data_IF_528536692873
#
_entry.id   IF_528536692873
#
_cell.length_a   1.000
_cell.length_b   1.000
_cell.length_c   1.000
_cell.angle_alpha   90.00
_cell.angle_beta   90.00
_cell.angle_gamma   90.00
#
_symmetry.space_group_name_H-M   'P 1'
#
loop_
_entity.id
_entity.type
_entity.pdbx_description
1 polymer ?
#
# COMPACT_ATOMS: atom_id res chain seq x y z
N UNK A 1 46.84 18.00 65.26
CA UNK A 1 46.51 18.15 64.00
C UNK A 1 46.35 17.43 62.98
N UNK A 2 44.96 16.46 63.34
CA UNK A 2 44.37 15.14 62.30
C UNK A 2 44.12 15.60 61.17
N UNK A 3 44.13 15.94 60.13
CA UNK A 3 43.47 15.26 58.92
C UNK A 3 42.61 14.52 58.36
N UNK A 4 41.22 14.39 58.66
CA UNK A 4 40.65 13.26 58.38
C UNK A 4 40.20 13.80 56.66
N UNK A 5 40.53 12.51 55.90
CA UNK A 5 40.23 12.56 54.33
C UNK A 5 38.84 11.98 54.66
N UNK A 6 37.82 12.73 54.13
CA UNK A 6 36.51 12.15 53.82
C UNK A 6 36.35 11.72 51.74
N UNK A 7 36.63 10.19 52.28
CA UNK A 7 36.32 9.71 50.91
C UNK A 7 34.70 9.45 50.42
N UNK A 8 34.80 10.53 49.45
CA UNK A 8 33.15 10.79 48.47
C UNK A 8 33.41 9.37 47.28
N UNK A 9 32.35 8.18 47.81
CA UNK A 9 32.72 7.32 46.99
C UNK A 9 31.11 7.69 46.08
N UNK A 10 31.61 8.14 44.37
CA UNK A 10 30.64 8.41 43.35
C UNK A 10 30.13 7.00 42.88
N UNK A 11 28.93 6.55 43.15
CA UNK A 11 27.87 5.68 42.64
C UNK A 11 27.83 5.89 41.55
N UNK A 12 28.19 4.79 40.27
CA UNK A 12 27.17 4.99 38.96
C UNK A 12 26.09 4.83 38.96
N UNK A 13 25.38 6.00 38.27
CA UNK A 13 23.79 5.68 38.33
C UNK A 13 23.95 4.93 36.66
N UNK A 14 23.53 3.67 36.82
CA UNK A 14 23.43 3.06 35.69
C UNK A 14 21.85 3.06 35.09
N UNK A 15 21.25 3.80 34.31
CA UNK A 15 20.44 4.09 33.72
C UNK A 15 20.17 3.10 32.68
N UNK A 16 19.35 1.70 32.98
CA UNK A 16 18.99 1.27 32.38
C UNK A 16 17.61 1.37 31.39
N UNK A 17 17.92 2.08 30.47
CA UNK A 17 17.25 2.61 28.88
C UNK A 17 16.18 1.53 28.95
N UNK A 18 15.54 1.47 29.43
CA UNK A 18 13.93 0.14 29.47
C UNK A 18 13.43 0.56 27.96
N UNK A 19 14.14 0.19 26.96
CA UNK A 19 12.89 0.50 25.89
C UNK A 19 11.98 -0.76 25.89
N UNK A 20 10.61 0.57 26.04
CA UNK A 20 9.45 -0.25 26.90
C UNK A 20 8.69 -0.80 25.29
N UNK A 21 9.18 -1.78 24.40
CA UNK A 21 8.62 -2.11 23.42
C UNK A 21 6.93 -2.53 23.95
N UNK A 22 6.18 -1.71 23.73
CA UNK A 22 5.15 -2.32 23.94
C UNK A 22 4.25 -3.68 23.58
N UNK A 23 4.38 -4.59 23.84
CA UNK A 23 3.91 -5.74 23.76
C UNK A 23 2.64 -6.17 23.81
N UNK A 24 1.57 -6.20 22.70
CA UNK A 24 0.33 -6.72 23.14
C UNK A 24 0.03 -7.47 24.09
N UNK A 25 -0.76 -7.11 25.30
CA UNK A 25 -1.28 -7.64 26.56
C UNK A 25 -1.43 -9.05 25.64
N UNK A 26 -1.74 -10.52 26.32
CA UNK A 26 -2.36 -11.57 25.94
C UNK A 26 -3.71 -11.26 26.00
N UNK A 27 -4.72 -10.10 26.73
CA UNK A 27 -5.98 -10.19 27.32
C UNK A 27 -6.13 -9.07 26.20
N UNK A 28 -5.40 -8.49 25.09
CA UNK A 28 -5.81 -7.77 23.94
C UNK A 28 -5.35 -8.80 22.96
N UNK A 29 -4.17 -9.55 22.48
CA UNK A 29 -4.34 -11.10 21.88
C UNK A 29 -5.78 -11.48 21.98
N UNK A 30 -6.15 -11.38 22.71
CA UNK A 30 -7.36 -12.75 22.94
C UNK A 30 -8.30 -12.19 22.09
N UNK A 31 -8.94 -10.87 21.73
CA UNK A 31 -9.90 -10.45 20.69
C UNK A 31 -9.97 -10.84 19.91
N UNK A 32 -8.53 -11.26 19.12
CA UNK A 32 -8.22 -11.68 17.80
C UNK A 32 -9.00 -12.65 17.19
N UNK A 33 -9.78 -13.53 16.75
CA UNK A 33 -10.74 -14.25 16.44
C UNK A 33 -11.98 -13.98 16.91
N UNK A 34 -12.71 -12.97 17.69
CA UNK A 34 -13.51 -13.07 18.90
C UNK A 34 -14.27 -11.44 18.11
N UNK A 35 -14.07 -10.35 18.84
CA UNK A 35 -14.33 -9.29 18.71
C UNK A 35 -13.34 -8.55 17.42
N UNK A 36 -12.36 -9.31 17.39
CA UNK A 36 -11.62 -8.28 15.98
C UNK A 36 -11.04 -9.68 15.04
N UNK A 37 -11.20 -9.05 13.86
CA UNK A 37 -10.62 -10.26 13.09
C UNK A 37 -9.59 -10.76 13.46
N UNK A 38 -8.62 -11.64 12.81
CA UNK A 38 -7.29 -12.23 12.80
C UNK A 38 -6.09 -11.64 12.04
N UNK A 39 -6.37 -10.62 11.52
CA UNK A 39 -5.70 -9.70 11.20
C UNK A 39 -5.71 -8.14 11.89
N UNK A 40 -6.89 -8.05 12.83
CA UNK A 40 -7.23 -6.93 13.81
C UNK A 40 -7.92 -6.03 13.30
N UNK A 41 -8.93 -6.07 12.29
CA UNK A 41 -10.09 -5.50 12.13
C UNK A 41 -11.24 -5.82 12.50
N UNK A 42 -12.19 -4.45 13.10
CA UNK A 42 -13.35 -4.73 13.96
C UNK A 42 -13.97 -5.57 13.23
N UNK A 43 -14.90 -6.41 13.98
CA UNK A 43 -15.91 -7.53 13.20
C UNK A 43 -16.90 -7.02 12.87
N UNK A 44 -17.63 -5.96 14.30
CA UNK A 44 -19.23 -5.49 14.28
C UNK A 44 -19.01 -4.70 13.35
N UNK A 45 -20.61 -4.68 12.47
CA UNK A 45 -21.04 -3.11 11.91
C UNK A 45 -20.59 -1.83 12.97
N UNK A 46 -20.83 -0.88 11.92
CA UNK A 46 -20.81 0.50 12.85
C UNK A 46 -22.42 0.66 13.33
N UNK A 47 -22.25 1.34 14.16
CA UNK A 47 -23.65 1.99 14.90
C UNK A 47 -25.03 2.43 13.82
N UNK A 48 -24.60 3.00 12.70
CA UNK A 48 -25.40 3.24 11.47
C UNK A 48 -26.01 2.38 10.78
N UNK A 49 -25.26 1.00 10.90
CA UNK A 49 -25.37 -0.02 9.86
C UNK A 49 -25.01 -0.08 8.75
N UNK A 50 -23.77 1.21 8.10
CA UNK A 50 -23.68 1.71 7.04
C UNK A 50 -22.22 0.94 6.43
N UNK A 51 -21.28 0.72 7.26
CA UNK A 51 -20.78 -0.93 7.39
C UNK A 51 -21.23 -1.97 8.17
N UNK A 52 -21.38 -3.18 7.69
CA UNK A 52 -21.72 -4.00 7.77
C UNK A 52 -20.81 -5.32 8.79
N UNK A 53 -21.20 -5.93 9.85
CA UNK A 53 -20.42 -7.01 10.34
C UNK A 53 -19.22 -7.63 9.22
N UNK A 54 -18.00 -7.82 9.48
CA UNK A 54 -17.32 -8.93 8.43
C UNK A 54 -17.74 -10.29 8.92
N UNK A 55 -17.78 -10.93 7.35
CA UNK A 55 -18.28 -12.24 7.49
C UNK A 55 -17.65 -13.39 7.03
N UNK A 56 -16.11 -12.89 6.85
CA UNK A 56 -15.08 -13.85 6.32
C UNK A 56 -14.89 -13.30 4.60
N UNK A 57 -15.41 -12.40 4.46
CA UNK A 57 -14.90 -11.54 2.58
C UNK A 57 -15.61 -12.49 1.56
N UNK A 58 -15.41 -12.26 0.79
CA UNK A 58 -15.35 -12.52 -0.60
C UNK A 58 -14.86 -14.11 -0.89
N UNK A 59 -15.22 -14.85 -0.96
CA UNK A 59 -14.89 -16.23 -1.26
C UNK A 59 -15.13 -17.17 -2.02
N UNK A 60 -16.23 -16.39 -2.64
CA UNK A 60 -17.14 -17.04 -3.88
C UNK A 60 -17.05 -16.03 -4.81
N UNK A 61 -16.77 -16.60 -6.45
CA UNK A 61 -16.49 -16.05 -7.66
C UNK A 61 -18.00 -15.75 -8.24
N UNK A 62 -18.01 -14.51 -8.66
CA UNK A 62 -19.41 -14.13 -9.70
C UNK A 62 -19.98 -15.75 -10.07
N UNK A 63 -20.88 -15.75 -11.29
CA UNK A 63 -21.55 -17.03 -12.09
C UNK A 63 -20.69 -16.76 -13.13
N UNK A 64 -20.43 -15.58 -13.82
CA UNK A 64 -19.82 -15.41 -15.04
C UNK A 64 -18.23 -15.43 -14.69
N UNK A 65 -17.86 -16.23 -13.87
CA UNK A 65 -15.98 -16.09 -14.19
C UNK A 65 -15.95 -17.28 -13.96
N UNK A 66 -14.81 -17.35 -14.92
CA UNK A 66 -14.49 -18.45 -15.32
C UNK A 66 -13.21 -18.96 -14.79
N UNK A 67 -12.96 -20.40 -13.99
CA UNK A 67 -11.85 -20.92 -13.54
C UNK A 67 -10.70 -20.70 -14.25
N UNK A 68 -9.25 -20.48 -13.90
CA UNK A 68 -8.48 -19.47 -14.15
C UNK A 68 -7.87 -18.45 -15.60
N UNK A 69 -9.30 -17.47 -15.47
CA UNK A 69 -9.42 -16.28 -15.62
C UNK A 69 -8.38 -15.14 -15.26
N UNK A 70 -7.89 -14.27 -15.46
CA UNK A 70 -7.30 -13.31 -15.01
C UNK A 70 -8.46 -12.23 -14.90
N UNK A 71 -8.78 -11.86 -15.61
CA UNK A 71 -9.95 -10.81 -15.37
C UNK A 71 -11.41 -11.38 -14.75
N UNK A 72 -11.37 -10.27 -13.98
CA UNK A 72 -12.08 -10.87 -12.47
C UNK A 72 -13.59 -9.57 -12.82
N UNK A 73 -14.83 -10.55 -13.46
CA UNK A 73 -15.75 -9.61 -13.18
C UNK A 73 -16.27 -9.43 -12.05
N UNK A 74 -16.92 -7.77 -11.68
CA UNK A 74 -17.55 -7.06 -10.90
C UNK A 74 -18.78 -8.01 -10.28
N UNK A 75 -18.77 -8.13 -9.33
CA UNK A 75 -19.55 -8.91 -8.29
C UNK A 75 -20.71 -8.16 -8.12
N UNK A 76 -20.92 -6.85 -8.06
CA UNK A 76 -21.46 -5.53 -8.03
C UNK A 76 -22.01 -4.44 -9.05
N UNK A 77 -21.52 -5.16 -10.10
CA UNK A 77 -22.19 -4.46 -11.52
C UNK A 77 -22.99 -3.47 -11.66
N UNK A 78 -24.34 -4.50 -11.33
CA UNK A 78 -25.90 -4.32 -11.25
C UNK A 78 -26.41 -3.20 -9.78
N UNK A 79 -25.50 -2.96 -8.61
CA UNK A 79 -25.57 -1.66 -7.74
C UNK A 79 -25.61 -0.23 -8.15
N UNK A 80 -26.20 0.51 -7.48
CA UNK A 80 -26.36 2.12 -7.95
C UNK A 80 -25.90 2.52 -6.65
N UNK A 81 -25.19 4.16 -6.99
CA UNK A 81 -24.77 4.56 -5.63
C UNK A 81 -26.03 5.48 -5.00
N UNK A 82 -25.68 5.22 -3.86
CA UNK A 82 -26.78 5.48 -2.06
C UNK A 82 -26.70 7.22 -2.22
N UNK A 83 -25.60 7.55 -2.48
CA UNK A 83 -25.05 8.90 -2.48
C UNK A 83 -24.11 9.33 -3.63
N UNK A 84 -24.15 10.51 -4.22
CA UNK A 84 -23.12 11.48 -4.83
C UNK A 84 -23.03 12.53 -4.31
N UNK A 85 -21.71 12.74 -3.71
CA UNK A 85 -20.98 13.72 -3.05
C UNK A 85 -20.48 14.81 -4.22
N UNK A 86 -20.47 15.78 -4.30
CA UNK A 86 -19.43 16.75 -5.28
C UNK A 86 -19.31 18.22 -4.60
N UNK A 87 -18.47 19.14 -5.00
CA UNK A 87 -18.73 20.17 -4.60
C UNK A 87 -20.08 21.31 -3.97
N UNK A 88 -21.10 20.80 -4.40
CA UNK A 88 -22.47 21.32 -3.43
C UNK A 88 -22.44 21.08 -2.15
N UNK A 89 -22.30 19.80 -1.87
CA UNK A 89 -22.14 19.44 -0.69
C UNK A 89 -20.93 18.37 0.00
N UNK A 90 -20.04 18.79 -0.56
CA UNK A 90 -18.35 18.22 0.23
C UNK A 90 -18.28 18.53 1.93
N UNK A 91 -18.68 20.16 2.24
CA UNK A 91 -18.65 20.29 3.69
C UNK A 91 -19.44 19.56 4.53
N UNK A 92 -20.55 18.76 3.78
CA UNK A 92 -20.90 17.93 4.93
C UNK A 92 -20.43 16.30 5.03
N UNK A 93 -19.62 16.20 4.61
CA UNK A 93 -18.68 14.85 3.90
C UNK A 93 -17.42 14.65 4.21
N UNK A 94 -16.84 16.16 4.57
CA UNK A 94 -15.60 16.52 4.56
C UNK A 94 -14.59 15.91 5.34
N UNK A 95 -14.96 15.31 6.97
CA UNK A 95 -14.27 14.68 7.91
C UNK A 95 -14.66 13.26 7.63
N UNK A 96 -15.33 12.91 6.40
CA UNK A 96 -15.16 11.69 6.28
C UNK A 96 -14.68 10.99 4.52
N UNK A 97 -13.58 12.22 4.69
CA UNK A 97 -13.01 12.35 3.23
C UNK A 97 -11.52 12.86 3.17
N UNK A 98 -10.51 12.39 2.35
CA UNK A 98 -9.30 12.65 2.44
C UNK A 98 -9.01 14.24 2.04
N UNK A 99 -8.09 14.83 2.67
CA UNK A 99 -7.67 16.35 2.03
C UNK A 99 -7.59 16.43 0.49
N UNK A 100 -7.16 15.67 -0.26
CA UNK A 100 -7.36 15.32 -1.58
C UNK A 100 -8.23 15.43 -2.42
N UNK A 101 -9.33 14.52 -1.88
CA UNK A 101 -10.69 14.67 -2.44
C UNK A 101 -11.36 15.68 -2.11
N UNK A 102 -11.80 16.37 -1.10
CA UNK A 102 -11.84 17.37 -0.88
C UNK A 102 -11.60 18.49 -1.44
N UNK A 103 -10.43 18.59 -1.64
CA UNK A 103 -9.48 19.72 -2.82
C UNK A 103 -10.02 19.41 -3.91
N UNK A 104 -10.16 18.33 -4.61
CA UNK A 104 -10.53 18.18 -6.19
C UNK A 104 -11.91 18.44 -6.30
N UNK A 105 -12.62 18.09 -5.06
CA UNK A 105 -14.16 18.70 -5.50
C UNK A 105 -14.42 19.78 -5.35
N UNK A 106 -13.80 21.02 -4.84
CA UNK A 106 -13.71 22.32 -4.68
C UNK A 106 -13.58 22.90 -5.47
N UNK A 107 -12.35 22.44 -6.42
CA UNK A 107 -11.53 22.86 -7.18
C UNK A 107 -12.05 22.50 -9.05
N UNK A 108 -13.27 21.32 -9.24
CA UNK A 108 -13.60 20.92 -10.13
C UNK A 108 -15.20 20.50 -9.80
N UNK A 109 -16.33 21.00 -10.95
CA UNK A 109 -17.21 20.76 -10.19
C UNK A 109 -18.14 20.25 -10.72
N UNK A 110 -17.02 19.28 -11.67
CA UNK A 110 -17.37 18.19 -12.42
C UNK A 110 -17.02 16.72 -11.60
N UNK A 111 -16.15 16.94 -10.54
CA UNK A 111 -15.78 16.09 -10.07
C UNK A 111 -16.56 15.50 -8.99
N UNK A 112 -16.63 14.12 -8.80
CA UNK A 112 -17.66 13.38 -7.54
C UNK A 112 -17.40 12.54 -7.39
N UNK A 113 -18.23 11.77 -6.15
CA UNK A 113 -18.14 10.60 -5.68
C UNK A 113 -19.09 9.72 -5.56
N UNK A 114 -18.94 9.00 -6.33
CA UNK A 114 -20.15 8.40 -5.86
C UNK A 114 -20.29 6.57 -5.28
N UNK A 115 -21.27 7.52 -4.04
CA UNK A 115 -21.09 6.26 -2.76
C UNK A 115 -21.87 5.11 -2.81
N UNK A 116 -21.63 4.05 -2.84
CA UNK A 116 -21.98 2.62 -2.93
C UNK A 116 -22.02 2.21 -1.68
N UNK A 117 -23.19 1.07 -1.75
CA UNK A 117 -23.28 0.06 -0.34
C UNK A 117 -21.56 -0.40 0.49
N UNK A 118 -21.64 -0.39 1.23
CA UNK A 118 -20.13 -1.22 1.76
C UNK A 118 -20.17 -2.48 1.69
N UNK A 119 -19.21 -3.09 0.93
CA UNK A 119 -19.37 -4.71 1.10
C UNK A 119 -17.21 -5.36 1.92
N UNK A 120 -17.59 -5.60 2.43
CA UNK A 120 -16.23 -5.78 2.90
C UNK A 120 -15.77 -7.03 2.72
N UNK A 121 -15.12 -7.11 1.60
CA UNK A 121 -14.62 -8.23 0.55
C UNK A 121 -13.63 -8.18 0.84
N UNK A 122 -12.41 -8.25 1.60
CA UNK A 122 -10.96 -8.70 1.69
C UNK A 122 -11.47 -10.03 2.41
N UNK A 123 -10.61 -11.29 2.14
CA UNK A 123 -10.38 -12.45 2.14
C UNK A 123 -9.04 -12.79 1.91
N UNK A 124 -8.62 -13.67 3.12
CA UNK A 124 -7.10 -13.87 2.82
C UNK A 124 -7.08 -15.87 3.42
N UNK A 125 -5.59 -16.20 2.92
CA UNK A 125 -5.80 -17.51 3.18
C UNK A 125 -5.37 -17.90 4.46
N UNK A 126 -6.02 -19.18 4.91
CA UNK A 126 -6.07 -19.21 6.89
C UNK A 126 -5.02 -19.52 7.36
N UNK A 127 -3.86 -19.81 6.93
CA UNK A 127 -1.99 -20.00 7.00
C UNK A 127 -2.06 -18.88 7.39
N UNK A 128 -2.29 -17.51 6.41
CA UNK A 128 -1.83 -16.32 6.38
C UNK A 128 -2.66 -15.29 7.50
N UNK A 129 -3.67 -16.01 8.34
CA UNK A 129 -4.84 -15.56 8.78
C UNK A 129 -3.99 -16.09 10.45
N UNK A 130 -3.29 -17.03 10.57
CA UNK A 130 -2.85 -18.09 11.78
C UNK A 130 -1.73 -17.31 12.06
N UNK A 131 -1.01 -17.29 11.37
CA UNK A 131 0.45 -16.36 11.60
C UNK A 131 -0.12 -15.19 12.04
N UNK A 132 -0.72 -14.24 11.10
CA UNK A 132 -1.23 -13.04 11.14
C UNK A 132 -1.49 -13.23 13.37
N UNK A 133 -2.25 -13.85 13.89
CA UNK A 133 -2.91 -13.89 15.11
C UNK A 133 -1.52 -14.32 15.94
N UNK A 134 -0.48 -15.21 15.51
CA UNK A 134 0.65 -15.16 16.47
C UNK A 134 1.28 -14.38 16.41
N UNK A 135 1.97 -13.59 15.38
CA UNK A 135 2.63 -12.15 15.54
C UNK A 135 2.32 -11.70 16.71
N UNK A 136 0.86 -11.29 16.93
CA UNK A 136 0.44 -10.28 17.81
C UNK A 136 1.17 -10.22 19.10
N UNK A 137 2.02 -11.34 19.63
CA UNK A 137 2.51 -11.55 20.71
C UNK A 137 3.70 -11.95 20.42
N UNK A 138 4.13 -12.16 18.95
CA UNK A 138 5.74 -12.96 18.60
C UNK A 138 6.43 -11.69 17.99
N UNK A 139 5.99 -10.82 17.27
CA UNK A 139 6.32 -10.36 16.05
C UNK A 139 7.19 -9.05 17.49
N UNK A 140 8.56 -8.55 16.74
CA UNK A 140 8.90 -7.83 17.76
C UNK A 140 9.80 -6.68 16.39
N UNK A 141 9.62 -4.96 17.04
CA UNK A 141 9.40 -3.79 16.78
C UNK A 141 10.73 -3.48 16.73
N UNK A 142 12.04 -3.25 16.01
CA UNK A 142 13.52 -2.87 16.11
C UNK A 142 14.10 -1.45 15.74
N UNK A 143 14.93 -0.87 16.15
CA UNK A 143 15.18 0.27 15.64
C UNK A 143 14.45 1.33 15.72
N UNK A 144 13.85 1.70 16.91
CA UNK A 144 12.69 2.62 16.86
C UNK A 144 11.47 2.97 15.98
N UNK A 145 10.92 1.45 15.38
CA UNK A 145 10.44 1.33 14.29
C UNK A 145 10.66 0.86 13.07
N UNK A 146 11.94 1.15 12.57
CA UNK A 146 12.39 0.93 11.24
C UNK A 146 12.64 -0.70 10.81
N UNK A 147 12.62 -1.20 11.73
CA UNK A 147 12.92 -3.06 11.63
C UNK A 147 11.99 -3.77 12.44
N UNK A 148 12.05 -5.17 12.15
CA UNK A 148 10.97 -5.95 12.63
C UNK A 148 11.70 -7.20 12.54
N UNK A 149 11.59 -8.01 13.34
CA UNK A 149 12.25 -9.93 13.90
C UNK A 149 11.17 -10.25 14.04
N UNK A 150 11.30 -11.79 14.36
CA UNK A 150 10.34 -12.88 14.66
C UNK A 150 9.03 -12.74 14.12
N UNK A 151 8.88 -12.66 12.80
CA UNK A 151 7.38 -12.57 11.86
C UNK A 151 7.93 -13.79 11.12
N UNK A 152 6.02 -14.41 11.20
CA UNK A 152 5.85 -15.49 10.75
C UNK A 152 5.32 -14.68 9.30
N UNK A 153 4.95 -15.27 8.31
CA UNK A 153 4.43 -14.38 6.78
C UNK A 153 3.07 -14.42 7.02
N UNK A 154 2.53 -13.07 7.38
CA UNK A 154 1.23 -12.83 7.65
C UNK A 154 0.80 -11.22 8.20
N UNK A 155 -0.12 -10.28 9.04
CA UNK A 155 0.22 -9.31 9.55
C UNK A 155 0.79 -9.45 10.76
N UNK A 156 2.47 -8.33 10.92
CA UNK A 156 2.98 -8.76 11.62
C UNK A 156 2.70 -7.99 13.01
N UNK A 157 1.46 -6.90 12.83
CA UNK A 157 1.04 -6.19 14.49
C UNK A 157 -0.50 -5.73 14.20
N UNK A 158 -1.28 -7.00 14.36
CA UNK A 158 -3.10 -6.95 14.12
C UNK A 158 -3.24 -5.91 14.84
N UNK A 159 -2.74 -5.80 16.09
CA UNK A 159 -2.74 -4.84 16.95
C UNK A 159 -2.15 -3.61 17.17
N UNK A 160 -1.58 -2.66 16.01
CA UNK A 160 -0.41 -1.80 16.32
C UNK A 160 -0.62 -1.08 17.51
N UNK A 161 0.63 -0.63 17.94
CA UNK A 161 0.67 0.13 19.37
C UNK A 161 1.22 1.74 18.54
N UNK A 162 2.30 1.50 17.53
CA UNK A 162 2.54 2.41 17.16
C UNK A 162 2.54 3.02 15.54
N UNK A 163 2.46 3.77 14.88
CA UNK A 163 2.32 4.32 13.39
C UNK A 163 3.47 3.45 12.96
N UNK A 164 4.73 3.70 12.85
CA UNK A 164 5.24 2.38 12.60
C UNK A 164 5.06 0.83 12.56
N UNK A 165 4.52 0.96 13.46
CA UNK A 165 3.92 -0.70 13.44
C UNK A 165 2.84 -1.25 12.05
N UNK A 166 1.49 -0.06 12.25
CA UNK A 166 0.85 -0.01 11.09
C UNK A 166 1.10 0.03 9.83
N UNK A 167 2.54 0.74 9.79
CA UNK A 167 3.39 0.97 8.62
C UNK A 167 3.85 -0.42 8.25
N UNK A 168 4.72 -0.95 8.74
CA UNK A 168 5.28 -2.25 8.52
C UNK A 168 3.84 -3.33 8.07
N UNK A 169 2.72 -3.39 8.88
CA UNK A 169 1.56 -4.25 8.25
C UNK A 169 1.40 -3.73 6.78
N UNK A 170 0.79 -2.68 6.85
CA UNK A 170 0.90 -2.44 5.17
C UNK A 170 1.87 -2.93 4.09
N UNK A 171 3.16 -2.70 4.23
CA UNK A 171 4.44 -3.19 3.71
C UNK A 171 4.15 -4.60 3.31
N UNK A 172 3.99 -5.29 4.55
CA UNK A 172 3.76 -6.60 4.77
C UNK A 172 2.69 -7.47 4.61
N UNK A 173 1.23 -6.90 3.91
CA UNK A 173 0.22 -7.00 3.96
C UNK A 173 0.18 -8.36 3.11
N UNK A 174 -0.54 -9.14 2.89
CA UNK A 174 -0.31 -10.93 2.22
C UNK A 174 -0.98 -9.68 0.52
N UNK A 175 -0.39 -10.39 -0.42
CA UNK A 175 -0.82 -9.49 -1.88
C UNK A 175 -0.51 -10.93 -3.11
N UNK A 176 -1.06 -12.02 -2.43
CA UNK A 176 -0.20 -13.50 -3.53
C UNK A 176 1.53 -13.19 -2.80
N UNK A 177 1.59 -14.61 -3.54
CA UNK A 177 3.24 -15.35 -3.48
C UNK A 177 4.11 -14.13 -4.63
N UNK A 178 3.25 -14.87 -6.11
CA UNK A 178 4.09 -13.89 -7.14
C UNK A 178 2.92 -13.53 -8.07
N UNK A 179 3.28 -12.66 -8.60
CA UNK A 179 2.59 -11.64 -9.61
C UNK A 179 2.80 -11.56 -10.76
N UNK A 180 2.15 -12.21 -11.90
CA UNK A 180 2.24 -11.50 -13.20
C UNK A 180 1.11 -10.60 -13.84
N UNK A 181 1.82 -9.64 -14.41
CA UNK A 181 0.37 -8.22 -15.33
C UNK A 181 1.56 -7.37 -16.45
N UNK A 182 0.23 -8.04 -17.32
CA UNK A 182 1.14 -6.37 -18.30
C UNK A 182 0.04 -5.40 -18.11
N UNK A 183 0.67 -4.55 -17.71
CA UNK A 183 0.08 -2.87 -17.65
C UNK A 183 0.21 -1.82 -18.17
N UNK A 184 -0.50 -0.28 -18.55
CA UNK A 184 -0.17 0.65 -19.03
C UNK A 184 -0.45 1.35 -17.91
N UNK A 185 0.58 2.47 -18.04
CA UNK A 185 0.78 4.03 -17.33
C UNK A 185 0.38 4.68 -17.96
N UNK A 186 -0.43 6.12 -17.41
CA UNK A 186 -1.15 6.92 -17.83
C UNK A 186 -0.43 8.54 -17.56
N UNK A 187 -0.39 9.35 -17.88
CA UNK A 187 0.14 10.92 -17.37
C UNK A 187 -1.61 11.93 -18.17
N UNK A 188 -1.60 12.50 -17.41
CA UNK A 188 -2.51 13.63 -17.79
C UNK A 188 -2.00 15.25 -17.68
N UNK A 189 -1.89 16.10 -18.14
CA UNK A 189 -1.19 17.14 -18.05
C UNK A 189 -2.07 18.32 -17.70
N UNK A 190 -1.34 19.54 -17.62
CA UNK A 190 -2.29 20.65 -16.80
C UNK A 190 -3.55 20.91 -17.67
N UNK A 191 -3.10 20.98 -19.18
CA UNK A 191 -4.17 21.14 -20.07
C UNK A 191 -5.58 19.89 -20.64
N UNK A 192 -4.95 18.57 -19.72
CA UNK A 192 -5.96 17.82 -19.89
C UNK A 192 -5.94 16.63 -20.93
N UNK A 193 -4.70 16.89 -21.45
CA UNK A 193 -4.28 15.48 -22.01
C UNK A 193 -3.66 14.66 -21.70
N UNK A 194 -3.96 13.29 -21.83
CA UNK A 194 -3.83 12.01 -21.88
C UNK A 194 -2.57 11.50 -22.64
N UNK A 195 -1.30 11.10 -22.15
CA UNK A 195 -0.24 10.51 -22.80
C UNK A 195 0.03 8.62 -22.19
N UNK A 196 0.55 8.34 -23.09
CA UNK A 196 0.68 6.79 -22.56
C UNK A 196 2.32 7.58 -21.92
N UNK A 197 2.59 6.72 -20.59
CA UNK A 197 3.97 7.14 -20.08
C UNK A 197 4.58 5.85 -20.06
N UNK A 198 3.71 4.41 -19.82
CA UNK A 198 4.52 2.97 -20.00
C UNK A 198 3.82 2.42 -20.39
N UNK A 199 3.97 1.24 -21.38
CA UNK A 199 3.44 0.27 -21.42
C UNK A 199 4.25 -0.99 -21.02
N UNK A 200 4.44 -1.86 -20.48
CA UNK A 200 5.04 -2.39 -19.43
C UNK A 200 4.59 -4.12 -18.71
N UNK A 201 5.70 -5.05 -18.73
CA UNK A 201 5.01 -6.21 -18.15
C UNK A 201 5.99 -6.10 -16.37
N UNK A 202 5.07 -6.86 -15.47
CA UNK A 202 5.59 -6.36 -13.97
C UNK A 202 5.71 -7.88 -13.66
N UNK A 203 6.65 -8.10 -13.24
CA UNK A 203 6.44 -9.15 -12.11
C UNK A 203 7.02 -9.31 -10.52
N UNK A 204 6.35 -9.58 -9.90
CA UNK A 204 6.36 -8.97 -8.51
C UNK A 204 6.62 -10.30 -7.71
N UNK A 205 7.17 -10.45 -6.75
CA UNK A 205 7.88 -10.75 -5.62
C UNK A 205 7.37 -11.35 -4.51
N UNK A 206 6.85 -11.87 -3.37
CA UNK A 206 6.64 -11.66 -1.69
C UNK A 206 7.76 -13.12 -1.78
N UNK A 207 9.04 -13.14 -1.79
CA UNK A 207 9.36 -14.85 -1.38
C UNK A 207 9.52 -14.70 0.24
N UNK A 208 8.82 -13.94 1.37
CA UNK A 208 8.94 -14.33 2.51
C UNK A 208 7.51 -14.99 2.85
N UNK A 209 6.91 -15.24 1.36
CA UNK A 209 5.06 -15.92 1.80
C UNK A 209 4.76 -17.48 0.80
N UNK A 210 6.82 -17.53 0.24
CA UNK A 210 7.10 -19.08 -0.03
C UNK A 210 6.82 -20.03 0.80
N UNK A 211 6.98 -19.90 2.07
CA UNK A 211 7.30 -20.68 3.22
C UNK A 211 6.46 -19.63 4.50
N UNK A 212 4.97 -20.31 4.56
CA UNK A 212 4.36 -19.76 5.56
C UNK A 212 4.59 -20.30 7.27
N UNK A 213 5.50 -21.21 7.27
CA UNK A 213 5.74 -22.07 8.07
C UNK A 213 7.22 -21.38 8.73
N UNK A 214 7.87 -20.59 8.51
CA UNK A 214 9.15 -20.28 8.34
C UNK A 214 8.94 -18.83 8.95
N UNK A 215 9.40 -18.07 10.43
CA UNK A 215 9.63 -16.92 10.36
C UNK A 215 10.89 -16.19 9.56
N UNK A 216 10.27 -14.97 8.94
CA UNK A 216 11.86 -14.61 8.30
C UNK A 216 12.84 -13.68 9.34
N UNK A 217 13.85 -13.59 8.50
CA UNK A 217 14.74 -12.84 9.35
C UNK A 217 15.10 -11.47 8.48
N UNK A 218 16.07 -10.89 9.78
CA UNK A 218 15.87 -9.17 9.34
C UNK A 218 16.37 -8.90 8.13
N UNK A 219 17.33 -10.07 7.28
CA UNK A 219 17.95 -9.82 6.34
C UNK A 219 17.31 -10.38 4.99
N UNK A 220 15.93 -10.28 5.16
CA UNK A 220 15.35 -11.58 4.14
C UNK A 220 14.30 -10.72 3.45
N UNK A 221 14.71 -11.11 2.15
CA UNK A 221 13.47 -10.00 1.39
C UNK A 221 12.47 -10.35 0.94
N UNK A 222 11.76 -9.17 1.10
CA UNK A 222 9.74 -9.16 1.74
C UNK A 222 9.38 -9.13 0.09
N UNK A 223 10.38 -8.04 -0.05
CA UNK A 223 9.18 -8.13 -1.56
C UNK A 223 10.41 -7.83 -2.92
N UNK A 224 10.54 -7.88 -4.11
CA UNK A 224 10.98 -7.87 -5.12
C UNK A 224 10.22 -7.60 -6.50
N UNK A 225 10.68 -6.61 -7.29
CA UNK A 225 9.90 -6.41 -8.42
C UNK A 225 10.84 -6.10 -9.72
N UNK A 226 10.24 -6.87 -10.76
CA UNK A 226 10.47 -6.61 -12.12
C UNK A 226 9.96 -5.89 -12.83
N UNK A 227 10.54 -5.07 -13.57
CA UNK A 227 9.41 -4.07 -14.61
C UNK A 227 10.13 -4.35 -15.91
N UNK A 228 10.10 -4.78 -17.05
CA UNK A 228 10.02 -4.47 -18.76
C UNK A 228 9.19 -3.74 -19.58
N UNK A 229 9.56 -2.35 -19.74
CA UNK A 229 8.88 -1.32 -20.87
C UNK A 229 8.88 -2.29 -22.36
N UNK A 230 7.60 -2.47 -22.53
CA UNK A 230 7.24 -2.40 -24.14
C UNK A 230 7.22 -1.36 -25.03
N UNK A 231 6.22 -0.21 -24.52
CA UNK A 231 5.99 1.13 -25.02
C UNK A 231 6.19 2.35 -24.31
N UNK A 232 5.95 3.54 -24.47
CA UNK A 232 6.33 3.62 -25.84
C UNK A 232 7.64 3.62 -26.32
N UNK A 233 7.50 3.91 -27.74
CA UNK A 233 9.21 3.37 -28.32
C UNK A 233 10.66 3.83 -27.65
N UNK A 234 10.64 5.17 -27.09
CA UNK A 234 11.40 6.14 -26.55
C UNK A 234 11.81 4.96 -25.10
N UNK A 235 10.48 4.41 -24.84
CA UNK A 235 11.30 3.58 -23.54
C UNK A 235 11.62 1.79 -23.83
N UNK A 236 11.15 1.77 -24.52
CA UNK A 236 10.94 0.06 -25.03
C UNK A 236 11.71 -0.17 -24.74
N UNK A 237 12.31 -1.48 -24.36
CA UNK A 237 13.67 -2.24 -23.94
C UNK A 237 14.41 -2.27 -22.61
N UNK A 238 13.80 -1.06 -21.93
CA UNK A 238 14.17 -0.33 -20.68
C UNK A 238 13.44 -1.74 -19.49
N UNK A 239 14.54 -1.90 -18.68
CA UNK A 239 14.39 -2.61 -17.86
C UNK A 239 14.41 -1.81 -15.79
N UNK A 240 13.79 -1.96 -15.63
CA UNK A 240 13.71 -2.18 -13.61
C UNK A 240 13.99 -3.32 -12.71
N UNK A 241 14.36 -2.86 -11.85
CA UNK A 241 14.44 -4.09 -10.65
C UNK A 241 14.76 -3.44 -9.52
N UNK A 242 14.29 -3.97 -8.33
CA UNK A 242 14.39 -3.71 -7.05
C UNK A 242 14.11 -4.54 -6.07
N UNK A 243 14.70 -5.17 -5.08
CA UNK A 243 14.73 -5.74 -3.92
C UNK A 243 14.85 -4.88 -2.19
N UNK A 244 13.70 -5.28 -1.19
CA UNK A 244 13.67 -4.92 0.04
C UNK A 244 13.51 -5.87 0.64
N UNK A 245 14.47 -5.22 1.46
CA UNK A 245 14.70 -6.52 2.69
C UNK A 245 13.86 -5.91 4.35
N UNK A 246 13.60 -6.97 5.11
CA UNK A 246 12.62 -6.47 6.23
C UNK A 246 13.29 -5.63 7.67
N UNK A 247 14.79 -5.42 7.18
CA UNK A 247 15.59 -4.78 8.38
C UNK A 247 16.52 -3.18 6.94
N UNK A 248 15.50 -2.19 6.52
CA UNK A 248 16.23 -1.66 5.62
C UNK A 248 17.55 -0.65 6.33
N UNK A 249 17.34 -0.77 7.46
CA UNK A 249 18.75 0.21 8.26
C UNK A 249 20.55 -0.78 8.35
N UNK A 250 19.89 -1.96 8.09
CA UNK A 250 20.86 -3.20 7.98
C UNK A 250 21.43 -3.30 6.58
N UNK A 251 20.30 -3.88 5.99
CA UNK A 251 20.48 -4.27 4.49
C UNK A 251 19.38 -3.42 3.60
N UNK A 252 19.78 -1.88 3.27
CA UNK A 252 19.53 -1.05 2.31
C UNK A 252 18.68 -2.21 1.37
N UNK A 253 17.10 -1.52 0.49
CA UNK A 253 17.09 -1.48 -0.14
C UNK A 253 17.78 -1.16 -1.69
N UNK A 254 17.75 -2.05 -2.50
CA UNK A 254 18.50 -2.49 -4.13
C UNK A 254 17.49 -2.03 -4.91
N UNK A 255 17.85 -1.03 -6.05
CA UNK A 255 17.53 -1.03 -7.29
C UNK A 255 18.22 -0.67 -8.39
N UNK A 256 18.20 -1.47 -9.60
CA UNK A 256 18.89 -1.65 -10.74
C UNK A 256 18.28 -1.02 -11.79
N UNK A 257 19.03 -0.14 -12.84
CA UNK A 257 18.55 0.07 -14.50
C UNK A 257 19.10 -0.36 -15.51
N UNK A 258 18.20 -0.80 -16.32
CA UNK A 258 18.77 -1.57 -17.57
C UNK A 258 18.38 0.04 -18.89
N UNK A 259 18.97 0.52 -19.33
CA UNK A 259 18.79 1.13 -20.38
C UNK A 259 19.92 0.55 -21.75
N UNK A 260 18.46 0.17 -22.70
CA UNK A 260 19.39 -0.59 -24.23
C UNK A 260 20.32 0.52 -24.77
N UNK A 261 19.95 2.03 -25.16
CA UNK A 261 21.11 2.32 -25.63
C UNK A 261 22.25 2.60 -24.77
N UNK A 262 22.34 2.14 -23.48
CA UNK A 262 23.39 2.18 -23.04
C UNK A 262 24.34 0.64 -22.87
N UNK A 263 23.27 -0.32 -23.20
CA UNK A 263 23.98 -1.63 -22.91
C UNK A 263 24.38 -2.13 -21.61
N UNK A 264 24.13 -1.21 -20.87
CA UNK A 264 24.45 -1.80 -18.98
C UNK A 264 23.48 -1.76 -18.13
N UNK A 265 23.75 -2.57 -17.33
CA UNK A 265 22.52 -2.82 -16.01
C UNK A 265 23.68 -1.55 -14.88
N UNK A 266 22.79 -0.73 -14.43
CA UNK A 266 23.34 0.49 -13.49
C UNK A 266 22.17 0.45 -11.89
N UNK A 267 23.42 -0.01 -11.11
CA UNK A 267 22.37 -0.09 -10.05
C UNK A 267 22.26 2.15 -9.56
N UNK A 268 21.05 2.15 -9.19
CA UNK A 268 20.46 3.49 -8.96
C UNK A 268 19.74 3.45 -7.94
N UNK A 269 19.52 5.00 -7.14
CA UNK A 269 19.04 5.22 -6.25
C UNK A 269 17.46 4.09 -5.79
N UNK A 270 17.32 3.99 -4.96
CA UNK A 270 15.91 3.40 -4.93
C UNK A 270 15.16 4.47 -5.14
N UNK A 271 14.28 4.46 -6.00
CA UNK A 271 12.96 5.27 -6.73
C UNK A 271 12.18 5.32 -5.62
N UNK A 272 11.52 4.38 -4.42
CA UNK A 272 10.75 4.67 -3.17
C UNK A 272 10.82 5.59 -2.33
N UNK A 273 12.28 6.66 -2.03
CA UNK A 273 12.32 8.13 -1.41
C UNK A 273 10.88 8.96 -1.83
N UNK A 274 11.39 9.42 -3.34
CA UNK A 274 10.65 10.23 -4.03
C UNK A 274 9.45 9.67 -4.51
N UNK A 275 9.04 8.28 -4.41
CA UNK A 275 7.64 8.16 -4.97
C UNK A 275 6.50 8.29 -4.40
N UNK A 276 5.29 8.96 -5.20
CA UNK A 276 4.33 9.45 -4.31
C UNK A 276 3.37 7.97 -4.05
N UNK A 277 3.32 7.46 -4.89
CA UNK A 277 3.22 6.05 -4.80
C UNK A 277 2.52 5.51 -2.97
N UNK A 278 1.16 5.58 -2.63
CA UNK A 278 1.16 4.75 -1.50
C UNK A 278 1.56 3.05 -1.69
N UNK A 279 1.68 2.47 -2.33
CA UNK A 279 2.53 1.01 -2.58
C UNK A 279 3.89 0.47 -2.35
N UNK A 280 4.51 2.15 -1.75
CA UNK A 280 6.11 2.31 -1.99
C UNK A 280 6.70 3.10 -1.17
N UNK A 281 6.19 3.01 -0.36
CA UNK A 281 6.48 4.35 1.10
C UNK A 281 7.65 3.14 1.85
N UNK A 282 8.98 3.37 1.38
CA UNK A 282 10.09 2.37 1.83
C UNK A 282 10.58 3.21 2.68
N UNK A 283 11.03 4.49 2.94
CA UNK A 283 11.45 5.20 3.66
C UNK A 283 10.89 5.45 5.33
N UNK A 284 10.62 4.52 5.99
CA UNK A 284 10.32 4.33 6.95
C UNK A 284 11.39 5.19 8.36
N UNK A 285 12.52 5.15 7.81
CA UNK A 285 13.61 5.60 8.83
C UNK A 285 13.99 6.84 9.01
N UNK A 286 12.99 7.76 7.32
CA UNK A 286 12.87 9.24 7.10
C UNK A 286 11.98 9.71 8.18
N UNK A 287 10.94 9.10 8.87
CA UNK A 287 9.81 9.62 9.39
C UNK A 287 9.78 9.28 10.94
N UNK A 288 9.25 9.72 11.86
CA UNK A 288 8.75 10.13 12.75
C UNK A 288 7.25 9.36 12.69
N UNK A 289 7.10 8.26 12.43
CA UNK A 289 5.64 7.65 12.31
C UNK A 289 4.69 7.44 13.36
N UNK A 290 3.17 8.30 13.57
CA UNK A 290 2.41 8.32 14.70
C UNK A 290 0.73 7.80 14.14
N UNK A 291 0.39 6.65 15.21
CA UNK A 291 -0.82 5.69 14.91
C UNK A 291 -2.11 7.30 15.34
N UNK A 292 -2.78 7.70 14.42
CA UNK A 292 -3.30 8.76 15.01
C UNK A 292 -5.09 8.21 15.30
N UNK A 293 -5.32 6.46 14.94
CA UNK A 293 -6.59 6.01 15.45
C UNK A 293 -6.93 5.64 14.43
N UNK A 294 -8.31 5.24 14.43
CA UNK A 294 -9.36 4.66 13.17
C UNK A 294 -10.31 5.28 13.42
N UNK A 295 -10.64 5.89 12.04
CA UNK A 295 -11.95 6.76 11.36
C UNK A 295 -12.82 5.61 10.37
N UNK A 296 -13.97 6.46 10.42
CA UNK A 296 -14.67 5.71 9.32
C UNK A 296 -14.85 6.66 7.92
N UNK A 297 -14.11 6.26 6.58
CA UNK A 297 -13.94 7.20 5.57
C UNK A 297 -14.65 6.51 3.84
N UNK A 298 -15.09 7.49 3.15
CA UNK A 298 -15.27 7.06 1.97
C UNK A 298 -14.48 7.09 0.99
N UNK A 299 -13.64 5.71 0.93
CA UNK A 299 -12.63 5.27 0.10
C UNK A 299 -12.62 4.98 -1.18
N UNK A 300 -11.46 4.53 -2.24
CA UNK A 300 -12.10 3.62 -3.29
C UNK A 300 -11.88 2.56 -3.02
N UNK A 301 -13.20 1.50 -3.21
CA UNK A 301 -13.35 0.07 -2.69
C UNK A 301 -14.02 -0.60 -3.69
N UNK A 302 -13.38 -2.01 -3.72
CA UNK A 302 -14.47 -2.86 -4.72
C UNK A 302 -14.65 -2.47 -6.41
N UNK A 303 -13.13 -1.54 -6.93
CA UNK A 303 -13.05 -1.09 -8.22
C UNK A 303 -12.70 -1.69 -9.14
N UNK A 304 -14.06 -3.30 -9.30
CA UNK A 304 -13.54 -3.98 -10.19
C UNK A 304 -13.60 -3.51 -11.41
N UNK A 305 -14.75 -2.31 -12.02
CA UNK A 305 -14.88 -1.99 -13.15
C UNK A 305 -13.11 -0.73 -13.91
N UNK A 306 -12.59 -0.21 -12.64
CA UNK A 306 -11.54 0.42 -13.08
C UNK A 306 -10.85 -0.89 -13.36
N UNK A 307 -10.15 -1.27 -12.08
CA UNK A 307 -8.95 -2.94 -12.30
C UNK A 307 -9.36 -3.21 -13.51
N UNK A 308 -10.56 -3.54 -14.04
CA UNK A 308 -10.91 -4.41 -15.32
C UNK A 308 -10.78 -3.53 -16.24
N UNK A 309 -11.11 -2.42 -16.88
CA UNK A 309 -11.26 -1.63 -17.98
C UNK A 309 -10.49 -1.76 -18.89
N UNK A 310 -11.31 -2.41 -20.27
CA UNK A 310 -10.47 -2.59 -21.37
C UNK A 310 -10.12 -1.59 -22.17
N UNK A 311 -10.55 -0.13 -22.05
CA UNK A 311 -9.74 0.44 -22.61
C UNK A 311 -9.58 1.50 -21.69
N UNK A 312 -7.81 1.34 -21.10
CA UNK A 312 -6.95 2.21 -20.33
C UNK A 312 -6.87 4.02 -20.10
N UNK A 313 -7.51 4.58 -21.63
CA UNK A 313 -7.37 5.90 -21.90
C UNK A 313 -8.76 6.16 -21.66
N UNK A 314 -9.83 5.59 -21.46
CA UNK A 314 -11.23 5.62 -21.31
C UNK A 314 -11.13 6.39 -19.39
N UNK A 315 -10.30 5.96 -18.59
CA UNK A 315 -10.02 6.15 -17.14
C UNK A 315 -9.88 7.91 -17.36
N UNK A 316 -9.70 8.14 -18.46
CA UNK A 316 -8.62 9.95 -18.28
C UNK A 316 -9.70 10.79 -18.87
N UNK A 317 -9.63 11.53 -17.60
CA UNK A 317 -10.42 12.92 -17.71
C UNK A 317 -9.93 13.97 -17.76
N UNK A 318 -9.44 15.63 -18.15
CA UNK A 318 -9.15 16.61 -17.72
C UNK A 318 -9.31 16.96 -16.39
N UNK A 319 -8.31 17.14 -15.42
CA UNK A 319 -8.48 16.98 -14.21
C UNK A 319 -8.02 16.24 -12.99
N UNK A 320 -9.08 15.19 -13.31
CA UNK A 320 -9.32 13.94 -11.83
C UNK A 320 -9.43 12.60 -13.54
N UNK A 321 -9.07 11.62 -12.70
CA UNK A 321 -9.70 10.56 -13.51
C UNK A 321 -11.26 10.29 -13.43
N UNK A 322 -11.94 9.53 -14.61
CA UNK A 322 -13.56 9.50 -14.99
C UNK A 322 -14.11 9.30 -13.34
N UNK A 323 -15.04 9.50 -12.93
CA UNK A 323 -15.79 9.39 -11.31
C UNK A 323 -16.59 7.82 -12.37
N UNK A 324 -17.09 7.76 -13.37
CA UNK A 324 -18.15 6.66 -14.27
C UNK A 324 -17.41 5.59 -14.10
N UNK A 325 -15.58 5.22 -13.02
CA UNK A 325 -15.40 4.15 -12.54
C UNK A 325 -15.15 3.68 -11.59
N UNK A 326 -14.83 4.72 -10.87
CA UNK A 326 -14.25 4.46 -9.31
C UNK A 326 -15.71 4.36 -8.13
N UNK A 327 -15.81 3.20 -7.80
CA UNK A 327 -16.41 2.83 -6.64
C UNK A 327 -16.16 3.30 -5.89
N UNK A 328 -16.52 4.25 -4.72
CA UNK A 328 -15.89 4.46 -3.23
C UNK A 328 -17.55 3.67 -2.27
N UNK A 329 -16.64 3.74 -1.11
CA UNK A 329 -17.35 2.99 0.19
C UNK A 329 -16.93 3.42 1.27
N UNK A 330 -17.92 3.28 2.12
CA UNK A 330 -17.36 3.39 3.63
C UNK A 330 -16.98 2.38 4.52
N UNK A 331 -15.69 2.64 4.87
CA UNK A 331 -14.66 1.79 5.72
C UNK A 331 -13.84 2.24 6.67
N UNK A 332 -13.93 1.45 7.73
CA UNK A 332 -12.46 1.65 8.40
C UNK A 332 -11.35 1.94 8.26
N UNK A 333 -10.75 3.11 8.13
CA UNK A 333 -9.54 2.99 8.00
C UNK A 333 -8.67 3.25 9.54
N UNK A 334 -7.44 2.85 9.46
CA UNK A 334 -6.34 3.51 10.43
C UNK A 334 -5.80 4.62 9.53
N UNK A 335 -5.51 5.64 10.54
CA UNK A 335 -4.98 6.86 10.18
C UNK A 335 -3.54 6.68 10.68
N UNK A 336 -2.24 7.01 9.32
CA UNK A 336 -0.95 6.64 10.21
C UNK A 336 -0.75 8.40 9.62
N UNK A 337 0.23 9.34 10.81
CA UNK A 337 1.25 10.46 10.07
C UNK A 337 2.30 10.12 10.19
N UNK A 338 3.47 10.28 9.16
CA UNK A 338 4.68 10.71 9.05
C UNK A 338 4.59 12.31 9.33
N UNK A 339 5.78 12.50 10.15
CA UNK A 339 6.43 13.51 9.94
C UNK A 339 8.04 13.12 9.75
N UNK A 340 8.50 14.13 8.54
CA UNK A 340 10.04 14.39 8.48
C UNK A 340 10.91 14.61 9.50
N UNK A 341 11.58 13.37 10.39
CA UNK A 341 12.55 13.50 10.92
C UNK A 341 13.74 14.90 10.84
N UNK A 342 14.00 15.70 12.02
CA UNK A 342 15.03 16.50 11.94
C UNK A 342 16.36 16.34 11.39
N UNK A 343 16.65 17.08 10.42
CA UNK A 343 17.83 16.30 9.34
C UNK A 343 17.88 15.76 7.84
N UNK A 344 16.71 15.10 8.57
CA UNK A 344 16.20 14.23 6.57
C UNK A 344 15.95 15.53 5.61
N UNK A 345 15.83 14.98 4.64
CA UNK A 345 15.90 15.44 3.22
C UNK A 345 14.61 14.80 2.68
N UNK A 346 13.73 15.62 2.19
CA UNK A 346 12.48 14.49 1.32
C UNK A 346 11.73 15.94 0.67
N UNK A 347 11.03 15.35 -0.39
CA UNK A 347 10.19 16.19 -0.87
C UNK A 347 8.80 16.64 0.00
N UNK A 348 8.31 15.63 0.75
CA UNK A 348 7.55 15.82 1.25
C UNK A 348 7.73 15.85 3.31
N UNK A 349 7.07 16.96 4.06
CA UNK A 349 8.00 17.13 5.34
C UNK A 349 6.20 16.60 5.99
N UNK A 350 5.92 15.89 5.36
CA UNK A 350 4.27 15.52 6.18
C UNK A 350 3.46 14.78 4.99
N UNK A 351 3.41 13.09 5.41
CA UNK A 351 2.67 12.18 4.98
C UNK A 351 1.30 12.12 5.86
N UNK A 352 0.36 11.43 5.17
CA UNK A 352 -1.13 11.21 5.99
C UNK A 352 -1.29 9.52 5.12
N UNK A 353 -1.38 8.39 5.53
CA UNK A 353 -2.10 7.37 5.33
C UNK A 353 -3.22 6.77 5.50
N UNK A 354 -3.82 6.44 4.93
CA UNK A 354 -5.38 5.78 4.95
C UNK A 354 -5.53 4.15 4.38
N UNK A 355 -4.88 3.67 6.16
CA UNK A 355 -4.74 2.10 5.75
C UNK A 355 -6.36 1.36 6.03
N UNK A 356 -6.34 0.54 4.96
CA UNK A 356 -7.79 -0.01 5.25
C UNK A 356 -7.67 -1.30 6.44
N UNK A 357 -8.88 -0.98 6.94
CA UNK A 357 -8.62 -2.00 8.42
C UNK A 357 -8.61 -4.13 7.98
N UNK A 358 -9.23 -3.69 7.35
CA UNK A 358 -9.38 -5.47 6.55
C UNK A 358 -8.49 -5.84 5.72
N UNK A 359 -7.54 -5.19 4.77
CA UNK A 359 -6.48 -5.70 4.80
C UNK A 359 -5.22 -5.04 4.77
N UNK A 360 -5.04 -3.83 5.57
CA UNK A 360 -3.49 -2.84 5.56
C UNK A 360 -3.48 -2.28 4.07
N UNK A 361 -4.63 -2.58 3.10
CA UNK A 361 -3.91 -1.94 1.93
C UNK A 361 -3.83 -0.24 2.04
N UNK A 362 -2.39 0.46 1.90
CA UNK A 362 -2.93 2.39 2.34
C UNK A 362 -3.83 2.38 0.80
N UNK A 363 -5.42 2.66 1.11
CA UNK A 363 -6.35 3.03 -0.37
C UNK A 363 -6.07 4.16 -0.23
N UNK A 364 -5.97 5.44 0.43
CA UNK A 364 -5.07 6.68 -0.19
C UNK A 364 -4.36 7.61 0.60
N UNK A 365 -3.63 8.67 0.43
CA UNK A 365 -2.69 9.29 1.20
C UNK A 365 -2.72 10.59 0.64
N UNK A 366 -2.31 11.20 1.78
CA UNK A 366 -2.13 12.89 1.89
C UNK A 366 -0.50 13.17 1.83
N UNK A 367 -0.03 14.15 0.96
CA UNK A 367 1.75 14.31 1.20
C UNK A 367 1.60 15.94 1.12
N UNK A 368 2.56 16.51 1.66
CA UNK A 368 2.38 17.67 2.21
C UNK A 368 3.88 18.30 1.64
N UNK A 369 4.52 18.97 1.10
CA UNK A 369 5.50 19.95 0.82
C UNK A 369 5.87 20.69 2.84
N UNK A 370 7.10 21.18 1.82
CA UNK A 370 8.56 22.08 2.83
C UNK A 370 7.32 23.03 3.60
N UNK A 371 6.20 23.85 2.98
CA UNK A 371 5.70 24.79 3.31
C UNK A 371 4.60 24.41 3.84
N UNK A 372 4.24 22.43 4.24
CA UNK A 372 2.98 22.02 5.19
C UNK A 372 1.90 22.67 3.89
N UNK A 373 1.83 22.71 2.85
CA UNK A 373 0.42 22.91 2.20
C UNK A 373 0.69 21.69 1.62
N UNK A 374 -0.78 21.24 1.30
CA UNK A 374 -0.98 19.53 0.32
C UNK A 374 -0.56 19.86 -0.80
N UNK A 375 0.32 19.11 -1.37
CA UNK A 375 1.14 19.26 -2.37
C UNK A 375 0.26 18.27 -3.34
N UNK A 376 0.29 16.44 -3.16
CA UNK A 376 -0.41 15.31 -3.83
C UNK A 376 -1.39 14.85 -2.64
N UNK A 377 -2.05 13.75 -3.60
CA UNK A 377 -2.80 12.90 -3.33
C UNK A 377 -2.44 11.76 -4.09
N UNK A 378 -2.89 10.79 -3.08
CA UNK A 378 -2.68 9.58 -3.98
C UNK A 378 -3.68 8.57 -3.67
N UNK A 379 -4.38 7.58 -4.69
CA UNK A 379 -5.06 6.51 -4.22
C UNK A 379 -4.85 5.42 -5.13
N UNK A 380 -5.15 4.77 -4.17
CA UNK A 380 -4.79 2.83 -4.54
C UNK A 380 -6.43 2.31 -4.90
N UNK A 381 -6.49 1.42 -5.61
CA UNK A 381 -7.79 1.26 -6.04
C UNK A 381 -8.22 -0.33 -5.68
N UNK A 382 -9.01 -0.64 -4.74
CA UNK A 382 -8.88 -1.92 -4.52
C UNK A 382 -9.84 -2.57 -4.79
N UNK A 383 -9.45 -4.18 -5.62
CA UNK A 383 -10.04 -5.21 -5.69
C UNK A 383 -9.77 -6.76 -4.99
N UNK A 384 -10.87 -7.74 -4.19
CA UNK A 384 -10.19 -8.86 -3.91
C UNK A 384 -10.12 -9.76 -4.95
N UNK A 385 -9.35 -10.51 -5.43
CA UNK A 385 -9.01 -11.58 -6.17
C UNK A 385 -9.74 -12.55 -5.63
N UNK A 386 -10.70 -12.69 -5.72
CA UNK A 386 -11.38 -13.68 -4.75
C UNK A 386 -11.56 -14.96 -5.00
N UNK A 387 -10.93 -15.56 -6.11
CA UNK A 387 -10.59 -17.26 -6.60
C UNK A 387 -9.27 -17.34 -5.83
N UNK A 388 -8.28 -16.37 -5.46
CA UNK A 388 -7.18 -16.74 -5.15
C UNK A 388 -7.28 -15.96 -3.81
N UNK A 389 -8.14 -15.75 -2.75
CA UNK A 389 -7.98 -14.86 -1.69
C UNK A 389 -6.97 -13.63 -1.61
N UNK A 390 -6.89 -12.94 -2.37
CA UNK A 390 -5.79 -12.03 -2.25
C UNK A 390 -6.20 -10.90 -2.18
N UNK A 391 -6.05 -9.72 -2.09
CA UNK A 391 -6.84 -8.42 -1.85
C UNK A 391 -5.38 -7.49 -2.68
N UNK A 392 -5.86 -7.18 -3.70
CA UNK A 392 -5.46 -6.49 -4.09
C UNK A 392 -5.79 -4.81 -4.46
N UNK A 393 -4.68 -4.42 -4.74
CA UNK A 393 -4.46 -2.76 -4.59
C UNK A 393 -4.11 -1.87 -5.57
N UNK A 394 -4.42 -2.56 -6.72
CA UNK A 394 -3.81 -2.48 -8.36
C UNK A 394 -4.78 -2.03 -9.36
N UNK A 395 -5.16 -1.10 -10.14
CA UNK A 395 -3.89 0.20 -10.49
C UNK A 395 -4.10 1.08 -9.75
N UNK A 396 -3.44 2.23 -8.84
CA UNK A 396 -2.37 3.55 -8.45
C UNK A 396 -2.38 4.48 -9.07
N UNK A 397 -3.16 5.68 -8.22
CA UNK A 397 -2.90 6.95 -8.95
C UNK A 397 -2.53 8.08 -7.99
N UNK A 398 -1.73 9.49 -8.74
CA UNK A 398 -1.04 10.34 -7.78
C UNK A 398 -1.80 11.94 -8.68
N UNK A 399 -2.30 12.52 -7.98
CA UNK A 399 -2.42 13.90 -8.16
C UNK A 399 -1.67 14.97 -8.11
N UNK A 400 -0.78 15.54 -8.92
CA UNK A 400 0.07 16.71 -8.30
C UNK A 400 -0.95 18.00 -8.54
N UNK A 401 -1.31 18.19 -6.85
CA UNK A 401 -2.51 19.63 -7.01
C UNK A 401 -1.83 20.76 -7.44
N UNK A 402 -0.20 20.88 -7.40
CA UNK A 402 0.32 22.29 -7.44
C UNK A 402 0.35 22.10 -9.28
N UNK A 403 0.37 21.69 -9.55
CA UNK A 403 0.58 21.74 -11.09
C UNK A 403 -0.74 21.17 -12.00
N UNK A 404 -1.57 20.86 -10.98
CA UNK A 404 -3.22 20.73 -11.85
C UNK A 404 -2.76 19.12 -12.78
N UNK A 405 -2.14 18.22 -12.89
CA UNK A 405 -1.10 16.84 -13.22
C UNK A 405 -2.27 16.36 -12.47
N UNK A 406 -1.98 14.98 -13.31
CA UNK A 406 -2.14 13.44 -12.59
C UNK A 406 -1.45 12.57 -13.23
N UNK A 407 -1.31 10.90 -12.93
CA UNK A 407 -0.84 9.79 -13.03
C UNK A 407 -2.06 8.49 -12.68
N UNK A 408 -2.28 7.61 -13.27
CA UNK A 408 -2.74 6.40 -12.91
C UNK A 408 -1.85 5.43 -13.47
N UNK A 409 -1.07 4.42 -12.61
CA UNK A 409 -0.43 3.23 -13.41
C UNK A 409 -0.79 1.77 -12.64
N UNK A 410 -0.16 1.19 -13.33
CA UNK A 410 -0.84 -0.54 -13.51
C UNK A 410 -1.80 -0.75 -13.55
N UNK A 411 -2.76 -0.30 -14.82
CA UNK A 411 -4.04 -0.68 -15.46
C UNK A 411 -4.23 -1.62 -16.14
N UNK A 412 -4.25 -2.79 -15.60
CA UNK A 412 -4.16 -4.24 -16.39
C UNK A 412 -5.03 -4.56 -17.15
N UNK A 413 -6.07 -4.10 -17.00
CA UNK A 413 -7.63 -4.37 -17.39
C UNK A 413 -7.38 -4.47 -19.19
N UNK A 414 -6.32 -3.77 -19.74
CA UNK A 414 -6.26 -3.75 -21.25
C UNK A 414 -5.57 -5.06 -21.90
N UNK A 415 -4.72 -5.53 -20.96
CA UNK A 415 -3.88 -7.15 -20.88
C UNK A 415 -4.29 -7.92 -20.14
N UNK A 416 -5.55 -8.42 -19.85
CA UNK A 416 -5.97 -9.43 -19.59
C UNK A 416 -5.66 -9.66 -18.23
N UNK A 417 -5.20 -8.64 -17.17
CA UNK A 417 -5.80 -8.46 -15.83
C UNK A 417 -4.51 -8.86 -14.80
N UNK A 418 -4.97 -9.40 -13.75
CA UNK A 418 -3.46 -9.94 -12.54
C UNK A 418 -3.72 -11.88 -12.39
N UNK A 419 -2.63 -11.98 -13.06
CA UNK A 419 -1.91 -13.15 -12.51
C UNK A 419 -1.70 -13.95 -11.94
N UNK A 420 -1.42 -14.67 -10.71
CA UNK A 420 -0.94 -15.39 -9.94
C UNK A 420 -0.32 -16.59 -10.17
N UNK A 421 1.50 -16.81 -10.02
CA UNK A 421 2.07 -17.65 -11.09
C UNK A 421 2.94 -18.14 -10.57
N UNK A 422 3.59 -19.26 -10.54
CA UNK A 422 4.90 -19.89 -10.14
C UNK A 422 5.81 -18.72 -9.80
N UNK A 423 7.01 -18.77 -8.57
CA UNK A 423 8.36 -17.94 -9.09
C UNK A 423 8.53 -18.33 -10.13
N UNK A 424 9.51 -16.98 -10.33
CA UNK A 424 10.89 -17.09 -11.32
C UNK A 424 12.19 -17.54 -10.90
N UNK A 425 12.72 -17.87 -11.45
CA UNK A 425 13.52 -18.56 -11.06
C UNK A 425 14.90 -17.65 -10.41
N UNK A 426 15.83 -18.32 -9.11
CA UNK A 426 16.77 -17.33 -9.13
C UNK A 426 17.60 -16.71 -9.58
N UNK A 427 17.54 -16.98 -10.89
CA UNK A 427 18.59 -16.60 -12.07
C UNK A 427 18.10 -15.34 -12.57
N UNK A 428 16.80 -15.54 -12.91
CA UNK A 428 16.25 -13.97 -13.08
C UNK A 428 15.98 -12.68 -12.26
N UNK A 429 16.05 -13.11 -10.92
CA UNK A 429 16.52 -12.31 -10.10
C UNK A 429 17.64 -11.61 -9.69
N UNK A 430 18.91 -11.58 -11.28
CA UNK A 430 19.82 -11.07 -10.87
C UNK A 430 20.33 -9.73 -11.46
N UNK A 431 20.72 -8.74 -11.42
CA UNK A 431 20.86 -7.76 -12.11
C UNK A 431 20.92 -7.84 -13.83
N UNK A 432 22.40 -8.88 -14.17
CA UNK A 432 22.96 -9.22 -15.24
C UNK A 432 21.73 -9.85 -16.03
N UNK A 433 20.97 -10.39 -15.69
CA UNK A 433 19.42 -11.44 -16.37
C UNK A 433 18.51 -10.59 -16.67
N UNK A 434 18.43 -8.86 -16.22
CA UNK A 434 17.93 -7.62 -17.14
C UNK A 434 18.43 -7.26 -18.64
N UNK A 435 19.58 -7.61 -19.01
CA UNK A 435 20.08 -7.46 -20.29
C UNK A 435 19.42 -8.06 -21.42
N UNK A 436 19.11 -9.25 -20.83
CA UNK A 436 18.56 -10.87 -21.96
C UNK A 436 16.76 -10.54 -21.88
N UNK A 437 16.24 -9.70 -21.28
CA UNK A 437 14.75 -9.41 -21.52
C UNK A 437 14.35 -7.99 -22.54
N UNK A 438 15.38 -7.83 -23.01
CA UNK A 438 15.23 -6.83 -24.44
C UNK A 438 14.96 -7.16 -25.62
N UNK A 439 14.17 -6.94 -26.07
CA UNK A 439 12.73 -7.18 -27.42
C UNK A 439 14.13 -7.21 -28.31
N UNK A 440 13.97 -8.84 -28.54
CA UNK A 440 14.75 -9.01 -29.92
C UNK A 440 13.95 -8.61 -31.26
#
# INVERSE_FOLDING_TARGET
MTFVKRLMAALPLLTLGLDAHAVVSSQEAARLGTSLTLVGAERAGNADGSIPPYNGGLTTAPASFKTGDSMRPDPFANEKPLLVINGKNIDQYKNMLTATTVELARRYPEYRIDVYPTHRTASLPQAVLNNSRRNATAAKSLDGGAAIDNVLPGVPFPIPQSGAEAMWNFLLRYQGVNIHSKYDSWNVDAAGVPSLAVSGEAFVSFPIYENLSKPFNNSDIYHQLKLSYTGPARRAGESVMLKNASNPVQYPGRAWQYLPGQRRVKQISILAYDTPNPGTTRALELYDWTLVGKQEMIVPYNTYKLTYVHDAKSLTTPNFISPDFVRWEKHRVYVVEGNLKPGATHIYRKRRFYLDEDTWAALASDQYDSGGQLYRGSFAFFSQSYDQQVPDATPFMTYDLSRGTYNINGVVGPHGGIRYTEPLSTAQWVPEAMAGTGIR
#
